data_IF_896067542488
#
_entry.id   IF_896067542488
#
_cell.length_a   1.000
_cell.length_b   1.000
_cell.length_c   1.000
_cell.angle_alpha   90.00
_cell.angle_beta   90.00
_cell.angle_gamma   90.00
#
_symmetry.space_group_name_H-M   'P 1'
#
loop_
_entity.id
_entity.type
_entity.pdbx_description
1 polymer ?
#
# COMPACT_ATOMS: atom_id res chain seq x y z
N UNK A 1 7.29 8.69 -4.73
CA UNK A 1 7.43 7.78 -3.29
C UNK A 1 6.77 7.57 -3.11
N UNK A 2 5.38 5.99 -3.66
CA UNK A 2 4.95 5.83 -2.59
C UNK A 2 5.06 5.59 -1.17
N UNK A 3 3.09 5.70 -0.79
CA UNK A 3 3.09 5.65 0.77
C UNK A 3 1.88 4.64 1.23
N UNK A 4 1.63 4.80 2.09
CA UNK A 4 0.63 3.42 2.19
C UNK A 4 0.27 4.25 3.93
N UNK A 5 -1.13 4.27 4.36
CA UNK A 5 -1.53 4.83 5.43
C UNK A 5 -2.41 3.52 5.91
N UNK A 6 -2.32 2.72 6.90
CA UNK A 6 -2.93 2.03 8.01
C UNK A 6 -3.55 2.19 9.53
N UNK A 7 -4.49 2.07 9.46
CA UNK A 7 -4.96 1.70 10.69
C UNK A 7 -5.65 0.46 10.53
N UNK A 8 -5.26 -0.10 11.45
CA UNK A 8 -5.14 -1.68 12.63
C UNK A 8 -6.24 -0.92 13.96
N UNK A 9 -6.81 -1.95 13.95
CA UNK A 9 -7.93 -1.85 15.29
C UNK A 9 -8.32 -3.54 15.25
N UNK A 10 -7.57 -4.24 16.19
CA UNK A 10 -7.50 -5.50 16.15
C UNK A 10 -9.12 -5.95 16.69
N UNK A 11 -9.99 -5.13 17.95
CA UNK A 11 -11.36 -5.72 18.31
C UNK A 11 -12.37 -4.83 17.29
N UNK A 12 -12.14 -4.31 15.98
CA UNK A 12 -13.06 -3.48 15.53
C UNK A 12 -13.64 -4.33 14.38
N UNK A 13 -14.96 -3.80 13.58
CA UNK A 13 -15.62 -4.80 12.65
C UNK A 13 -14.68 -5.08 11.15
N UNK A 14 -14.18 -3.54 11.24
CA UNK A 14 -12.72 -3.44 10.06
C UNK A 14 -11.24 -3.26 10.54
N UNK A 15 -11.02 -4.60 10.96
CA UNK A 15 -9.58 -4.48 11.87
C UNK A 15 -8.24 -4.15 10.78
N UNK A 16 -8.70 -3.75 9.43
CA UNK A 16 -7.85 -3.37 9.23
C UNK A 16 -8.02 -2.53 7.77
N UNK A 17 -7.85 -1.24 8.10
CA UNK A 17 -7.99 0.03 7.04
C UNK A 17 -6.71 0.17 6.31
N UNK A 18 -6.65 0.44 5.13
CA UNK A 18 -5.56 1.05 4.10
C UNK A 18 -6.11 1.72 3.48
N UNK A 19 -5.23 3.02 2.95
CA UNK A 19 -5.10 4.41 2.32
C UNK A 19 -3.68 4.82 1.84
N UNK A 20 -3.79 4.13 0.05
CA UNK A 20 -2.28 3.85 -0.45
C UNK A 20 -2.59 4.48 -1.75
N UNK A 21 -1.47 5.76 -1.76
CA UNK A 21 -1.01 6.56 -3.06
C UNK A 21 0.21 5.70 -3.65
N UNK A 22 -0.11 5.69 -5.34
CA UNK A 22 1.36 5.32 -5.98
C UNK A 22 1.86 6.20 -6.29
N UNK A 23 2.90 6.85 -6.39
CA UNK A 23 3.61 7.77 -6.96
C UNK A 23 4.59 7.45 -7.99
N UNK A 24 4.47 7.74 -9.22
CA UNK A 24 5.42 7.40 -10.07
C UNK A 24 5.03 8.08 -11.59
N UNK A 25 6.30 8.59 -12.48
CA UNK A 25 6.31 8.62 -13.61
C UNK A 25 5.13 8.89 -14.39
N UNK A 26 4.42 9.82 -14.79
CA UNK A 26 3.06 9.90 -15.82
C UNK A 26 2.97 9.03 -16.67
N UNK A 27 3.85 9.04 -17.22
CA UNK A 27 4.12 8.12 -18.76
C UNK A 27 4.48 6.52 -18.21
N UNK A 28 4.61 6.16 -17.32
CA UNK A 28 4.64 4.51 -16.69
C UNK A 28 3.40 3.99 -16.45
N UNK A 29 2.76 3.38 -17.87
CA UNK A 29 1.71 2.62 -18.16
C UNK A 29 1.19 1.66 -16.89
N UNK A 30 -0.15 1.85 -16.41
CA UNK A 30 -0.32 0.56 -15.76
C UNK A 30 -2.05 0.12 -15.98
N UNK A 31 -2.66 -1.30 -15.85
CA UNK A 31 -3.91 -1.59 -15.70
C UNK A 31 -4.43 -1.17 -14.49
N UNK A 32 -5.73 -0.51 -14.50
CA UNK A 32 -6.32 -0.58 -12.75
C UNK A 32 -6.73 -1.47 -12.32
N UNK A 33 -6.96 -1.89 -11.05
CA UNK A 33 -7.07 -3.28 -10.72
C UNK A 33 -8.46 -3.99 -10.90
N UNK A 34 -8.12 -5.13 -11.43
CA UNK A 34 -8.40 -6.38 -12.00
C UNK A 34 -7.78 -7.13 -11.78
N UNK A 35 -8.47 -8.44 -12.46
CA UNK A 35 -7.74 -10.00 -12.30
C UNK A 35 -6.37 -10.02 -13.70
N UNK A 36 -5.71 -9.86 -13.85
CA UNK A 36 -4.63 -9.73 -14.79
C UNK A 36 -3.65 -10.99 -14.88
N UNK A 37 -3.62 -11.87 -14.05
CA UNK A 37 -2.70 -13.19 -14.13
C UNK A 37 -3.25 -14.45 -14.46
N UNK A 38 -3.08 -15.25 -15.64
CA UNK A 38 -4.02 -15.99 -15.58
C UNK A 38 -3.57 -17.03 -14.85
N UNK A 39 -1.82 -17.36 -14.93
CA UNK A 39 -1.47 -18.32 -13.41
C UNK A 39 -1.68 -18.18 -12.42
N UNK A 40 -2.73 -16.62 -11.72
CA UNK A 40 -2.92 -16.31 -10.59
C UNK A 40 -4.14 -15.42 -10.22
N UNK A 41 -5.07 -16.49 -10.61
CA UNK A 41 -6.90 -15.62 -10.99
C UNK A 41 -7.55 -15.33 -9.58
N UNK A 42 -6.71 -15.90 -8.78
CA UNK A 42 -7.35 -15.32 -7.16
C UNK A 42 -6.67 -14.27 -6.98
N UNK A 43 -5.95 -13.23 -7.80
CA UNK A 43 -5.43 -11.61 -7.16
C UNK A 43 -5.69 -11.03 -8.72
N UNK A 44 -6.14 -10.24 -7.27
CA UNK A 44 -6.56 -8.50 -7.42
C UNK A 44 -6.02 -7.45 -7.68
N UNK A 45 -5.13 -6.49 -8.34
CA UNK A 45 -4.62 -5.84 -8.03
C UNK A 45 -4.50 -4.74 -9.47
N UNK A 46 -4.14 -4.05 -9.80
CA UNK A 46 -3.64 -3.04 -10.90
C UNK A 46 -2.33 -3.81 -11.15
N UNK A 47 -2.24 -3.97 -12.50
CA UNK A 47 -0.75 -4.38 -13.52
C UNK A 47 0.13 -3.06 -13.84
N UNK A 48 1.45 -3.29 -13.41
CA UNK A 48 2.65 -2.72 -14.04
C UNK A 48 3.04 -3.10 -15.23
N UNK A 49 2.76 -2.61 -16.54
CA UNK A 49 2.66 -2.87 -17.91
C UNK A 49 4.07 -2.86 -18.44
N UNK A 50 5.05 -2.12 -17.96
CA UNK A 50 6.78 -2.26 -18.04
C UNK A 50 7.73 -3.45 -17.12
N UNK A 51 6.55 -3.66 -15.81
CA UNK A 51 7.44 -4.44 -15.59
C UNK A 51 7.01 -6.13 -15.03
N UNK A 52 5.21 -5.92 -15.44
CA UNK A 52 4.82 -7.36 -15.38
C UNK A 52 3.89 -7.22 -13.95
N UNK A 53 4.70 -6.41 -12.55
CA UNK A 53 4.52 -7.07 -11.23
C UNK A 53 3.20 -6.54 -11.09
N UNK A 54 3.16 -6.00 -9.88
CA UNK A 54 2.07 -5.00 -8.63
C UNK A 54 2.47 -4.01 -7.81
N UNK A 55 1.77 -3.21 -7.30
CA UNK A 55 2.23 -2.16 -6.21
C UNK A 55 1.54 -2.67 -5.07
N UNK A 56 0.23 -2.79 -5.54
CA UNK A 56 -0.46 -3.28 -4.24
C UNK A 56 -1.99 -4.12 -4.68
N UNK A 57 -1.79 -5.46 -4.22
CA UNK A 57 -3.57 -6.28 -4.34
C UNK A 57 -3.71 -6.51 -2.87
N UNK A 58 -4.84 -7.38 -3.44
CA UNK A 58 -5.46 -8.20 -2.72
C UNK A 58 -6.10 -9.56 -3.29
N UNK A 59 -5.76 -11.06 -2.60
CA UNK A 59 -6.43 -12.01 -2.87
C UNK A 59 -8.07 -12.40 -2.39
N UNK A 60 -8.32 -13.48 -3.06
CA UNK A 60 -9.85 -13.97 -2.51
C UNK A 60 -9.46 -14.72 -1.07
N UNK A 61 -8.31 -14.97 -0.81
CA UNK A 61 -8.18 -15.31 0.47
C UNK A 61 -8.37 -13.83 1.92
N UNK A 62 -8.57 -12.62 0.76
CA UNK A 62 -8.40 -11.49 1.99
C UNK A 62 -6.76 -11.23 2.91
N UNK A 63 -6.24 -11.81 1.69
CA UNK A 63 -4.27 -11.40 2.01
C UNK A 63 -4.33 -9.97 1.21
N UNK A 64 -3.52 -8.87 2.57
CA UNK A 64 -3.27 -7.50 0.89
C UNK A 64 -1.62 -7.90 1.74
N UNK A 65 -1.34 -7.43 0.09
CA UNK A 65 0.06 -6.59 -0.11
C UNK A 65 0.42 -5.65 -0.97
N UNK A 66 1.49 -4.94 -0.53
CA UNK A 66 2.19 -3.71 -0.89
C UNK A 66 3.52 -3.61 -0.64
N UNK A 67 4.04 -2.55 -1.54
CA UNK A 67 5.36 -2.71 -2.04
C UNK A 67 5.74 -1.14 -1.95
N UNK A 68 6.94 -0.57 -1.58
CA UNK A 68 7.11 0.55 -1.62
C UNK A 68 8.82 0.56 -1.57
N UNK A 69 9.67 1.65 -2.28
CA UNK A 69 10.96 1.29 -2.64
C UNK A 69 11.48 2.33 -1.14
N UNK A 70 12.74 1.86 -0.92
CA UNK A 70 13.26 2.10 0.09
C UNK A 70 14.20 3.61 -0.74
N UNK A 71 14.70 4.44 0.45
CA UNK A 71 15.34 5.48 0.43
C UNK A 71 16.80 5.08 -0.87
N UNK A 72 17.18 6.05 -1.80
CA UNK A 72 18.38 5.40 -2.43
C UNK A 72 17.80 4.45 -3.48
N UNK A 73 17.10 3.56 -3.28
CA UNK A 73 16.78 2.54 -4.05
C UNK A 73 15.55 2.57 -5.67
N UNK A 74 15.33 4.01 -5.67
CA UNK A 74 14.72 4.14 -6.75
C UNK A 74 14.98 3.89 -8.30
N UNK A 75 13.83 3.35 -8.88
CA UNK A 75 14.36 2.99 -10.33
C UNK A 75 14.72 1.32 -10.64
N UNK A 76 14.77 0.82 -11.46
CA UNK A 76 15.25 -0.04 -11.78
C UNK A 76 17.10 -0.31 -11.71
N UNK A 77 17.76 -1.46 -11.67
CA UNK A 77 18.76 -1.89 -11.58
C UNK A 77 19.22 -2.94 -12.30
N UNK A 78 20.34 -2.84 -13.31
CA UNK A 78 20.84 -4.24 -13.96
C UNK A 78 20.68 -5.48 -12.83
N UNK A 79 20.94 -6.43 -13.52
CA UNK A 79 20.75 -7.73 -12.60
C UNK A 79 20.06 -7.54 -11.21
N UNK A 80 19.25 -6.78 -11.06
CA UNK A 80 17.86 -6.76 -10.38
C UNK A 80 16.52 -7.02 -10.76
N UNK A 81 16.09 -7.81 -10.18
CA UNK A 81 14.50 -8.09 -10.55
C UNK A 81 13.11 -7.08 -9.98
N UNK A 82 12.06 -7.26 -10.34
CA UNK A 82 11.38 -6.27 -10.43
C UNK A 82 10.66 -6.22 -8.56
N UNK A 83 10.86 -5.33 -7.82
CA UNK A 83 9.85 -5.82 -6.59
C UNK A 83 8.48 -5.64 -6.65
N UNK A 84 7.90 -5.24 -8.31
CA UNK A 84 6.03 -5.86 -7.89
C UNK A 84 6.23 -6.80 -8.44
N UNK A 85 6.88 -8.08 -8.30
CA UNK A 85 7.02 -9.42 -8.37
C UNK A 85 6.41 -10.02 -7.02
N UNK A 86 7.25 -9.33 -6.14
CA UNK A 86 7.21 -9.69 -4.57
C UNK A 86 5.22 -9.76 -3.60
N UNK A 87 4.94 -8.73 -4.36
CA UNK A 87 3.66 -8.40 -4.41
C UNK A 87 2.75 -9.50 -4.82
N UNK A 88 2.99 -10.11 -5.84
CA UNK A 88 1.82 -11.52 -6.69
C UNK A 88 2.72 -12.75 -5.10
N UNK A 89 4.26 -12.35 -5.20
CA UNK A 89 4.46 -14.20 -4.54
C UNK A 89 3.99 -14.14 -2.93
N UNK A 90 3.47 -12.37 -2.65
CA UNK A 90 3.14 -12.60 -0.95
C UNK A 90 1.59 -12.92 -1.58
N UNK A 91 0.82 -12.66 -2.50
CA UNK A 91 -0.67 -12.94 -2.40
C UNK A 91 -0.88 -14.47 -2.94
N UNK A 92 -0.06 -14.86 -3.37
CA UNK A 92 -0.16 -16.53 -3.22
C UNK A 92 -0.65 -17.61 -2.25
N UNK A 93 -0.74 -16.97 -0.86
CA UNK A 93 -0.58 -17.79 0.29
C UNK A 93 -2.25 -17.22 0.41
N UNK A 94 -2.62 -18.54 1.95
CA UNK A 94 -3.91 -18.29 2.26
C UNK A 94 -4.23 -17.20 3.48
N UNK A 95 -3.11 -16.49 4.42
CA UNK A 95 -2.59 -16.19 4.89
C UNK A 95 -1.20 -14.81 5.25
N UNK A 96 -1.72 -14.08 6.20
CA UNK A 96 -0.58 -13.07 6.25
C UNK A 96 0.92 -13.63 6.86
N UNK A 97 0.63 -14.35 7.45
CA UNK A 97 2.05 -15.46 8.16
C UNK A 97 2.55 -16.23 7.50
N UNK A 98 1.96 -17.20 6.31
CA UNK A 98 2.45 -17.58 5.30
C UNK A 98 3.40 -16.61 4.21
N UNK A 99 2.34 -15.39 4.06
CA UNK A 99 2.84 -14.75 2.93
C UNK A 99 4.21 -13.99 4.11
N UNK A 100 4.30 -13.86 4.89
CA UNK A 100 5.85 -13.16 5.54
C UNK A 100 6.66 -14.62 5.26
N UNK A 101 6.70 -15.44 6.18
CA UNK A 101 7.56 -16.16 5.32
C UNK A 101 8.39 -16.58 4.54
N UNK A 102 7.52 -16.57 3.63
CA UNK A 102 7.68 -17.14 1.96
C UNK A 102 8.24 -15.62 1.54
N UNK A 103 8.17 -14.34 1.70
CA UNK A 103 9.03 -12.67 1.63
C UNK A 103 10.40 -13.01 2.40
N UNK A 104 10.21 -13.67 3.75
CA UNK A 104 11.55 -12.90 4.21
C UNK A 104 12.62 -14.56 3.98
N UNK A 105 12.16 -15.56 3.06
CA UNK A 105 13.36 -16.45 2.63
C UNK A 105 13.87 -15.94 1.50
N UNK A 106 13.02 -15.28 0.80
CA UNK A 106 13.87 -14.74 -0.54
C UNK A 106 15.03 -14.57 -0.71
N UNK A 107 15.88 -14.80 -2.19
CA UNK A 107 16.88 -14.23 -2.44
C UNK A 107 17.29 -13.21 -2.17
N UNK A 108 17.25 -12.03 -1.09
CA UNK A 108 17.52 -10.77 -0.92
C UNK A 108 18.12 -9.97 -2.13
N UNK A 109 19.41 -10.38 -2.06
CA UNK A 109 20.13 -10.02 -3.59
C UNK A 109 19.67 -9.82 -5.09
N UNK A 110 18.38 -10.45 -5.26
CA UNK A 110 18.08 -10.32 -6.42
C UNK A 110 16.94 -9.16 -6.63
N UNK A 111 17.15 -8.40 -5.34
CA UNK A 111 15.95 -7.20 -5.67
C UNK A 111 16.90 -5.55 -4.72
N UNK A 112 16.38 -4.76 -5.54
CA UNK A 112 17.05 -3.43 -5.10
C UNK A 112 16.18 -3.08 -3.58
N UNK A 113 16.75 -2.61 -2.33
CA UNK A 113 15.73 -1.78 -1.29
C UNK A 113 14.29 -1.55 -1.52
N UNK A 114 13.51 -2.27 -0.34
CA UNK A 114 12.15 -1.71 -0.48
C UNK A 114 11.45 -2.37 1.31
N UNK A 115 10.53 -1.60 1.15
CA UNK A 115 9.55 -1.56 2.35
C UNK A 115 8.38 -2.69 1.60
N UNK A 116 7.82 -3.33 2.21
CA UNK A 116 6.44 -3.81 2.49
C UNK A 116 5.55 -4.06 3.25
N UNK A 117 4.23 -4.16 2.92
CA UNK A 117 3.17 -4.39 4.25
C UNK A 117 3.04 -5.92 3.36
N UNK A 118 1.99 -6.46 4.61
CA UNK A 118 1.15 -7.73 4.45
C UNK A 118 0.05 -7.59 5.40
N UNK A 119 -0.92 -7.60 5.13
CA UNK A 119 -1.63 -8.28 6.18
C UNK A 119 -3.00 -9.24 5.64
N UNK A 120 -3.73 -9.74 6.98
CA UNK A 120 -5.06 -10.42 6.72
C UNK A 120 -5.79 -9.58 7.82
N UNK A 121 -7.01 -10.17 7.78
CA UNK A 121 -8.17 -9.14 8.91
C UNK A 121 -7.51 -9.78 10.65
N UNK A 122 -6.59 -10.75 10.69
CA UNK A 122 -5.73 -10.89 11.99
C UNK A 122 -4.42 -10.39 12.57
N UNK A 123 -3.58 -10.97 11.59
CA UNK A 123 -2.17 -10.35 11.07
C UNK A 123 -1.85 -8.88 10.31
N UNK A 124 -0.57 -7.98 10.80
CA UNK A 124 -0.53 -7.02 9.82
C UNK A 124 1.53 -7.21 9.93
N UNK A 125 1.95 -6.95 9.14
CA UNK A 125 3.59 -6.74 9.03
C UNK A 125 3.99 -5.43 8.04
N UNK A 126 5.07 -5.28 8.45
CA UNK A 126 5.87 -4.58 7.80
C UNK A 126 7.08 -5.10 7.60
N UNK A 127 7.54 -5.20 6.41
CA UNK A 127 8.71 -5.92 5.95
C UNK A 127 9.63 -5.00 5.92
N UNK A 128 11.23 -4.81 5.70
CA UNK A 128 11.78 -4.10 5.34
C UNK A 128 13.05 -5.04 4.57
N UNK A 129 13.43 -4.58 3.29
CA UNK A 129 14.51 -5.23 2.95
C UNK A 129 15.97 -3.66 2.78
N UNK A 130 16.92 -3.93 3.37
CA UNK A 130 18.06 -2.69 3.37
C UNK A 130 18.98 -3.39 2.34
N UNK A 131 19.66 -2.81 0.94
CA UNK A 131 20.68 -2.98 0.33
C UNK A 131 22.09 -3.49 1.29
N UNK A 132 22.20 -2.70 2.54
CA UNK A 132 23.36 -2.54 3.78
C UNK A 132 23.27 -4.24 4.23
N UNK A 133 22.34 -4.70 4.89
CA UNK A 133 22.25 -5.44 5.58
C UNK A 133 21.73 -6.80 5.00
N UNK A 134 22.02 -7.89 5.72
CA UNK A 134 22.18 -9.42 5.54
C UNK A 134 21.13 -10.03 5.41
N UNK A 135 19.94 -9.45 6.09
CA UNK A 135 18.45 -9.92 6.17
C UNK A 135 17.94 -9.36 6.38
N UNK A 136 16.31 -9.87 5.42
CA UNK A 136 15.41 -9.21 5.57
C UNK A 136 14.68 -9.11 7.10
N UNK A 137 14.25 -7.91 7.49
CA UNK A 137 13.40 -7.85 9.08
C UNK A 137 11.93 -7.28 8.79
N UNK A 138 11.79 -8.02 9.68
CA UNK A 138 9.95 -7.77 9.96
C UNK A 138 9.80 -7.24 10.99
N UNK A 139 8.32 -6.54 11.32
CA UNK A 139 8.28 -6.50 12.64
C UNK A 139 6.27 -6.62 12.40
N UNK A 140 5.59 -6.68 13.42
CA UNK A 140 4.35 -6.51 13.75
C UNK A 140 3.47 -4.89 13.59
N UNK A 141 3.02 -5.05 13.03
CA UNK A 141 1.98 -3.30 13.02
C UNK A 141 1.41 -3.18 14.55
N UNK A 142 1.30 -2.49 15.05
CA UNK A 142 0.73 -1.78 16.47
C UNK A 142 -1.07 -1.35 15.93
N UNK A 143 -1.91 -1.71 16.66
CA UNK A 143 -2.61 -0.92 16.70
C UNK A 143 -2.64 0.35 16.65
N UNK A 144 -3.71 1.25 16.01
CA UNK A 144 -3.63 2.60 15.44
C UNK A 144 -3.39 3.11 13.95
N UNK A 145 -2.38 4.29 13.78
CA UNK A 145 -2.07 4.54 12.39
C UNK A 145 -0.85 4.39 12.61
N UNK A 146 -0.35 3.71 11.38
CA UNK A 146 0.84 3.79 10.42
C UNK A 146 0.87 3.95 9.60
N UNK A 147 1.93 4.65 8.80
CA UNK A 147 2.49 5.43 8.09
C UNK A 147 3.60 4.98 7.70
N UNK A 148 4.10 4.36 5.92
CA UNK A 148 5.27 3.66 5.46
C UNK A 148 5.30 4.27 4.22
N UNK A 149 6.75 4.63 4.25
CA UNK A 149 6.77 5.71 2.79
C UNK A 149 8.03 4.67 2.59
N UNK A 150 9.34 5.75 1.90
CA UNK A 150 10.71 4.86 1.30
C UNK A 150 11.15 5.17 2.94
N UNK A 151 10.98 5.38 3.92
CA UNK A 151 11.65 5.28 5.02
C UNK A 151 11.06 4.22 5.81
N UNK A 152 11.05 4.40 7.30
CA UNK A 152 10.68 3.46 8.17
C UNK A 152 9.55 3.49 8.44
N UNK A 153 8.57 2.64 8.84
CA UNK A 153 7.35 2.97 9.78
C UNK A 153 7.48 4.11 10.48
N UNK A 154 6.60 5.22 10.04
CA UNK A 154 6.32 6.13 11.15
C UNK A 154 7.64 7.53 11.67
N UNK A 155 8.53 7.19 10.85
CA UNK A 155 9.96 8.06 10.99
C UNK A 155 9.64 9.23 10.19
N UNK A 156 9.76 10.27 11.54
CA UNK A 156 9.83 11.84 11.47
C UNK A 156 10.75 12.09 10.43
N UNK A 157 12.06 11.80 10.01
CA UNK A 157 12.63 11.90 8.77
C UNK A 157 12.02 12.07 7.70
N UNK A 158 11.04 11.26 7.07
CA UNK A 158 10.16 11.65 6.74
C UNK A 158 9.32 12.90 6.66
N UNK A 159 9.60 14.01 5.46
CA UNK A 159 8.81 15.00 5.83
C UNK A 159 7.23 14.66 5.76
N UNK A 160 6.59 13.74 4.42
CA UNK A 160 5.70 13.03 4.51
C UNK A 160 4.63 12.67 5.41
N UNK A 161 5.60 11.60 6.45
CA UNK A 161 5.23 10.98 7.65
C UNK A 161 4.57 12.49 8.57
N UNK A 162 5.87 13.30 8.69
CA UNK A 162 6.10 13.93 10.13
C UNK A 162 4.69 14.86 10.01
N UNK A 163 4.20 15.49 8.31
CA UNK A 163 2.95 16.53 8.40
C UNK A 163 2.03 15.39 8.38
N UNK A 164 1.94 14.19 8.21
CA UNK A 164 0.44 13.43 7.75
C UNK A 164 0.52 12.89 8.39
N UNK A 165 0.99 11.64 9.67
CA UNK A 165 0.74 11.34 11.07
C UNK A 165 -0.16 11.43 11.56
N UNK A 166 -0.13 12.57 12.50
CA UNK A 166 -1.08 13.54 13.52
C UNK A 166 -2.46 13.82 12.39
N UNK A 167 -2.13 14.08 11.29
CA UNK A 167 -3.77 14.27 10.86
C UNK A 167 -4.30 13.26 10.26
N UNK A 168 -3.83 11.86 10.37
CA UNK A 168 -4.59 10.79 9.83
C UNK A 168 -5.08 10.25 11.26
N UNK A 169 -3.92 10.42 12.23
CA UNK A 169 -4.26 9.91 13.80
C UNK A 169 -5.66 10.88 14.46
N UNK A 170 -5.90 12.15 13.54
CA UNK A 170 -6.94 12.90 14.29
C UNK A 170 -7.98 13.26 13.34
N UNK A 171 -7.94 12.73 12.20
CA UNK A 171 -9.07 12.24 11.20
C UNK A 171 -10.21 12.06 11.54
N UNK A 172 -11.43 11.88 10.98
CA UNK A 172 -12.84 10.29 11.57
C UNK A 172 -12.47 9.43 11.36
N UNK A 173 -12.12 8.30 11.45
CA UNK A 173 -11.78 6.95 11.21
C UNK A 173 -12.49 6.40 10.10
N UNK A 174 -12.66 5.67 9.15
CA UNK A 174 -13.18 5.53 7.82
C UNK A 174 -14.08 4.83 8.45
N UNK A 175 -15.52 4.56 7.81
CA UNK A 175 -16.57 3.43 8.26
C UNK A 175 -16.93 2.72 7.21
N UNK A 176 -16.08 1.69 6.93
CA UNK A 176 -17.06 0.87 5.43
C UNK A 176 -17.94 0.92 5.19
N UNK A 177 -18.37 -0.03 6.49
CA UNK A 177 -20.11 -0.42 6.49
C UNK A 177 -20.95 0.60 6.39
N UNK A 178 -20.65 1.56 6.05
CA UNK A 178 -21.43 2.74 6.05
C UNK A 178 -20.90 3.83 4.56
N UNK A 179 -20.08 3.20 3.90
CA UNK A 179 -19.51 4.28 3.28
C UNK A 179 -18.80 5.60 3.48
N UNK A 180 -18.41 5.76 4.84
CA UNK A 180 -18.17 6.92 5.25
C UNK A 180 -16.12 6.77 4.95
N UNK A 181 -15.80 7.57 4.38
CA UNK A 181 -14.09 7.75 4.01
C UNK A 181 -13.55 8.81 3.84
N UNK A 182 -14.44 10.02 3.43
CA UNK A 182 -14.35 11.45 3.13
C UNK A 182 -13.09 12.12 3.86
N UNK A 183 -12.56 11.95 4.93
CA UNK A 183 -11.79 12.65 5.37
C UNK A 183 -10.29 11.89 5.31
N UNK A 184 -10.04 10.50 4.94
CA UNK A 184 -8.73 9.92 4.39
C UNK A 184 -8.78 9.90 2.85
N UNK A 185 -10.31 10.32 1.79
CA UNK A 185 -10.00 10.64 1.08
C UNK A 185 -9.36 12.50 0.57
N UNK A 186 -9.70 13.04 1.21
CA UNK A 186 -9.35 14.12 1.78
C UNK A 186 -7.43 14.29 1.65
N UNK A 187 -7.32 13.61 3.14
CA UNK A 187 -5.63 13.52 3.22
C UNK A 187 -4.92 12.98 2.30
N UNK A 188 -5.61 11.54 1.42
CA UNK A 188 -4.98 11.27 -0.06
C UNK A 188 -4.71 12.18 -0.73
N UNK A 189 -5.97 12.71 -1.13
CA UNK A 189 -5.64 13.67 -2.40
C UNK A 189 -5.13 15.10 -1.76
N UNK A 190 -4.28 15.66 -0.47
CA UNK A 190 -3.70 16.85 -0.23
C UNK A 190 -2.52 16.56 -0.94
N UNK A 191 -2.43 17.90 -1.60
CA UNK A 191 -1.14 18.30 -2.22
C UNK A 191 -0.21 19.41 -1.44
N UNK A 192 -0.57 19.50 0.16
CA UNK A 192 0.18 20.27 0.98
C UNK A 192 1.48 20.00 1.40
N UNK A 193 2.13 21.08 1.76
CA UNK A 193 3.73 20.13 2.49
C UNK A 193 3.94 21.25 3.40
N UNK A 194 4.82 20.97 4.49
CA UNK A 194 5.02 21.98 5.40
C UNK A 194 6.55 22.41 4.64
N UNK A 195 7.20 21.97 4.17
CA UNK A 195 8.33 22.66 3.46
C UNK A 195 8.44 23.31 2.29
N UNK A 196 7.14 23.36 1.71
CA UNK A 196 6.85 23.59 0.08
C UNK A 196 7.27 23.18 -0.92
N UNK A 197 7.63 21.65 -0.47
CA UNK A 197 8.54 20.59 -1.37
C UNK A 197 7.08 19.76 -1.85
N UNK A 198 6.65 19.66 -3.49
CA UNK A 198 5.53 18.92 -3.67
C UNK A 198 5.86 17.09 -3.11
N UNK A 199 7.02 16.78 -3.34
CA UNK A 199 7.61 15.38 -2.80
C UNK A 199 7.14 14.90 -1.50
N UNK A 200 7.12 16.00 -0.55
CA UNK A 200 6.41 15.86 0.42
C UNK A 200 5.19 15.73 1.09
N UNK A 201 4.60 16.10 -0.08
CA UNK A 201 2.88 16.34 -0.14
C UNK A 201 2.47 14.79 -0.14
N UNK A 202 1.27 14.16 0.61
CA UNK A 202 0.46 12.96 -0.08
C UNK A 202 -0.05 13.13 -0.96
N UNK A 203 -0.55 13.69 -1.74
CA UNK A 203 -1.00 14.10 -2.87
C UNK A 203 -0.06 14.91 -4.04
N UNK A 204 1.43 13.82 -4.74
CA UNK A 204 2.57 14.35 -5.28
C UNK A 204 1.99 14.87 -6.10
N UNK A 205 2.60 16.51 -6.89
CA UNK A 205 2.45 16.62 -8.05
C UNK A 205 4.01 18.11 -8.61
N UNK A 206 4.53 17.67 -9.66
CA UNK A 206 5.48 17.64 -9.90
C UNK A 206 5.73 18.34 -11.46
N UNK A 207 6.56 19.51 -11.88
CA UNK A 207 6.59 20.19 -13.03
C UNK A 207 7.34 18.70 -14.08
N UNK A 208 8.39 18.08 -13.75
CA UNK A 208 8.91 16.70 -14.11
C UNK A 208 7.91 15.33 -14.47
N UNK A 209 6.92 15.69 -14.05
CA UNK A 209 6.11 14.35 -14.74
C UNK A 209 5.58 13.21 -13.67
N UNK A 210 6.61 13.36 -12.35
CA UNK A 210 6.43 12.71 -11.38
C UNK A 210 5.39 13.15 -10.39
N UNK A 211 4.26 12.31 -10.27
CA UNK A 211 3.17 12.81 -9.48
C UNK A 211 2.61 11.59 -8.85
N UNK A 212 1.60 11.56 -8.26
CA UNK A 212 0.35 10.42 -7.65
C UNK A 212 -0.61 10.04 -9.04
N UNK A 213 -0.10 9.23 -9.32
CA UNK A 213 -1.13 8.42 -10.69
C UNK A 213 -2.42 7.90 -10.53
N UNK A 214 -2.54 7.01 -8.87
CA UNK A 214 -3.35 6.27 -8.24
C UNK A 214 -3.41 6.26 -6.91
N UNK A 215 -4.74 6.38 -6.48
CA UNK A 215 -4.67 5.77 -5.38
C UNK A 215 -5.50 4.77 -4.95
N UNK A 216 -6.03 3.66 -4.11
CA UNK A 216 -6.09 3.02 -3.63
C UNK A 216 -6.69 2.65 -1.98
N UNK A 217 -8.18 2.62 -2.16
CA UNK A 217 -8.58 2.13 -0.32
C UNK A 217 -8.74 0.96 -0.11
N UNK A 218 -8.43 -0.16 0.58
CA UNK A 218 -8.93 -1.46 1.10
C UNK A 218 -9.75 -1.10 2.77
N UNK A 219 -10.34 -2.19 2.99
CA UNK A 219 -10.94 -2.46 3.95
C UNK A 219 -11.03 -3.83 3.95
N UNK A 220 -10.84 -4.44 5.47
CA UNK A 220 -10.87 -6.14 5.68
C UNK A 220 -11.73 -6.02 7.15
N UNK A 221 -12.61 -6.98 6.44
CA UNK A 221 -13.54 -6.99 7.48
C UNK A 221 -12.87 -8.32 8.85
N UNK A 222 -13.33 -8.24 10.33
CA UNK A 222 -13.52 -9.02 10.96
C UNK A 222 -13.72 -10.32 10.34
N UNK A 223 -12.93 -11.54 11.29
CA UNK A 223 -13.43 -13.37 10.90
C UNK A 223 -14.84 -13.53 11.41
N UNK A 224 -15.41 -12.46 12.07
CA UNK A 224 -16.61 -12.59 12.71
C UNK A 224 -17.90 -11.29 12.40
N UNK A 225 -18.37 -11.76 11.19
CA UNK A 225 -19.23 -9.64 11.61
C UNK A 225 -20.26 -9.95 12.44
N UNK A 226 -20.48 -8.92 12.75
CA UNK A 226 -21.55 -8.79 13.85
C UNK A 226 -22.37 -8.52 12.98
N UNK A 227 -23.20 -8.79 11.75
CA UNK A 227 -24.09 -8.20 11.12
C UNK A 227 -24.08 -9.10 9.42
N UNK A 228 -23.85 -10.27 8.77
CA UNK A 228 -23.78 -10.83 7.65
C UNK A 228 -21.93 -10.99 7.38
N UNK A 229 -22.46 -11.77 6.48
CA UNK A 229 -20.89 -11.50 5.88
C UNK A 229 -20.29 -10.46 5.03
N UNK A 230 -19.68 -9.62 5.74
CA UNK A 230 -18.84 -8.24 4.89
C UNK A 230 -17.51 -9.27 4.50
N UNK A 231 -18.00 -8.63 2.82
CA UNK A 231 -16.80 -8.70 2.11
C UNK A 231 -15.78 -7.68 2.44
N UNK A 232 -14.17 -7.80 1.55
CA UNK A 232 -13.50 -6.42 1.72
C UNK A 232 -13.85 -6.12 0.93
N UNK A 233 -13.84 -4.25 1.24
CA UNK A 233 -13.97 -3.30 -0.01
C UNK A 233 -13.03 -3.17 -0.48
N UNK A 234 -12.67 -2.84 -1.61
CA UNK A 234 -11.69 -2.46 -2.62
C UNK A 234 -11.73 -0.99 -3.04
N UNK A 235 -11.92 0.39 -2.87
CA UNK A 235 -12.12 1.46 -3.73
C UNK A 235 -10.76 2.30 -4.67
N UNK A 236 -11.38 2.79 -5.99
CA UNK A 236 -9.62 2.92 -6.02
C UNK A 236 -9.82 4.26 -7.18
N UNK A 237 -9.24 4.77 -7.28
CA UNK A 237 -9.02 6.84 -7.66
C UNK A 237 -8.28 6.30 -9.16
N UNK A 238 -8.46 6.08 -10.39
CA UNK A 238 -7.85 5.90 -11.67
C UNK A 238 -7.47 7.49 -11.64
N UNK A 239 -6.57 7.62 -11.05
CA UNK A 239 -5.64 9.14 -11.33
C UNK A 239 -5.50 9.94 -9.92
N UNK A 240 -4.93 10.95 -10.03
CA UNK A 240 -4.70 11.91 -8.60
C UNK A 240 -5.77 12.24 -8.17
N UNK A 241 -5.31 11.35 -6.47
CA UNK A 241 -7.04 11.67 -5.89
C UNK A 241 -7.16 13.16 -5.75
N UNK A 242 -6.51 13.89 -5.74
CA UNK A 242 -7.25 15.52 -5.68
C UNK A 242 -8.00 16.04 -6.94
N UNK A 243 -7.95 15.00 -7.58
CA UNK A 243 -8.91 15.49 -9.35
C UNK A 243 -9.96 14.46 -9.61
N UNK A 244 -9.50 12.73 -9.01
CA UNK A 244 -10.34 11.80 -9.68
C UNK A 244 -11.05 11.23 -8.62
N UNK A 245 -12.28 10.83 -7.87
CA UNK A 245 -12.96 10.51 -6.96
C UNK A 245 -12.46 8.91 -6.75
N UNK A 246 -12.35 8.29 -5.77
CA UNK A 246 -12.77 6.97 -5.85
C UNK A 246 -13.97 6.10 -6.08
N UNK A 247 -13.90 5.24 -6.73
CA UNK A 247 -14.82 4.28 -7.19
C UNK A 247 -14.46 2.79 -6.11
N UNK A 248 -15.94 2.65 -6.19
CA UNK A 248 -15.95 1.09 -5.61
C UNK A 248 -15.78 -0.05 -7.02
N UNK A 249 -14.38 -1.02 -6.50
CA UNK A 249 -14.11 -2.14 -7.32
C UNK A 249 -15.18 -3.70 -6.93
N UNK A 250 -15.18 -4.48 -8.06
CA UNK A 250 -16.20 -5.33 -7.35
C UNK A 250 -14.67 -6.61 -7.30
N UNK A 251 -14.36 -7.36 -6.58
CA UNK A 251 -13.14 -7.93 -6.23
C UNK A 251 -13.93 -9.51 -6.50
#
# INVERSE_FOLDING_TARGET
MCSIVILKQSDSEWPIIIGANRDEMQNREALPPGRHWEDRPHVFAGKDLTAGGTWIGINDFGVVAAIMNRMNSLGPMKNKRSRGELVLDALDHADASESLNAIIEIEKDSYRGFNMFIADNLNAYWIKSDEKNSLIEYFNIPDGISIITAYDRNDLNSKRIKTYLSKFALSSEPKPGRDEWQDWEMLLGSTYSDDNNPLSAMCVKTEMGFQTVSSTMIALPSFQPKVGSSKPIYRYANGSPDKVSFADMTI
#
